data_IF_552599872609
#
_entry.id   IF_552599872609
#
_cell.length_a   1.000
_cell.length_b   1.000
_cell.length_c   1.000
_cell.angle_alpha   90.00
_cell.angle_beta   90.00
_cell.angle_gamma   90.00
#
_symmetry.space_group_name_H-M   'P 1'
#
loop_
_entity.id
_entity.type
_entity.pdbx_description
1 polymer ?
#
# COMPACT_ATOMS: atom_id res chain seq x y z
N UNK A 1 20.37 17.38 -11.95
CA UNK A 1 20.52 16.36 -11.28
C UNK A 1 21.16 15.62 -10.30
N UNK A 2 21.22 15.00 -9.35
CA UNK A 2 22.23 14.59 -7.92
C UNK A 2 22.83 13.74 -8.93
N UNK A 3 24.51 13.63 -9.07
CA UNK A 3 25.61 13.05 -9.93
C UNK A 3 25.17 11.76 -9.23
N UNK A 4 25.29 11.06 -8.13
CA UNK A 4 24.77 10.26 -7.06
C UNK A 4 23.82 9.69 -7.46
N UNK A 5 22.86 9.85 -7.61
CA UNK A 5 21.15 9.72 -8.25
C UNK A 5 21.15 9.03 -9.50
N UNK A 6 22.25 9.61 -10.23
CA UNK A 6 22.13 9.61 -11.58
C UNK A 6 23.01 7.69 -11.78
N UNK A 7 24.68 7.60 -10.94
CA UNK A 7 25.20 6.62 -11.38
C UNK A 7 24.13 5.21 -10.67
N UNK A 8 23.51 5.71 -9.61
CA UNK A 8 22.75 4.43 -8.99
C UNK A 8 21.96 3.87 -10.10
N UNK A 9 20.94 4.86 -10.80
CA UNK A 9 20.16 4.20 -12.12
C UNK A 9 21.01 3.75 -12.86
N UNK A 10 21.87 4.31 -13.17
CA UNK A 10 23.00 3.89 -14.48
C UNK A 10 23.83 2.11 -13.76
N UNK A 11 24.01 2.25 -12.73
CA UNK A 11 24.11 1.10 -12.09
C UNK A 11 23.06 -0.30 -12.22
N UNK A 12 21.64 -0.01 -11.29
CA UNK A 12 20.48 -0.86 -12.31
C UNK A 12 20.21 -0.66 -13.71
N UNK A 13 20.54 -0.08 -14.67
CA UNK A 13 20.33 -0.13 -16.00
C UNK A 13 21.47 -0.87 -16.29
N UNK A 14 22.75 -1.12 -15.99
CA UNK A 14 23.63 -1.83 -16.35
C UNK A 14 23.18 -3.28 -15.91
N UNK A 15 22.74 -3.39 -14.69
CA UNK A 15 23.32 -5.07 -14.03
C UNK A 15 21.31 -5.10 -13.56
N UNK A 16 20.43 -4.56 -13.57
CA UNK A 16 19.37 -5.40 -13.73
C UNK A 16 18.65 -5.80 -14.46
N UNK A 17 17.60 -6.91 -13.87
CA UNK A 17 16.43 -7.16 -14.70
C UNK A 17 15.84 -6.65 -15.36
N UNK A 18 15.22 -7.15 -16.31
CA UNK A 18 14.26 -6.50 -17.63
C UNK A 18 12.73 -5.33 -16.59
N UNK A 19 12.65 -5.67 -15.45
CA UNK A 19 12.02 -4.84 -14.99
C UNK A 19 12.65 -3.27 -14.41
N UNK A 20 13.85 -4.05 -13.60
CA UNK A 20 14.65 -2.74 -12.75
C UNK A 20 15.56 -2.17 -14.19
N UNK A 21 15.56 -2.63 -15.38
CA UNK A 21 16.24 -1.96 -16.13
C UNK A 21 15.41 -0.99 -16.71
N UNK A 22 14.40 -1.67 -17.12
CA UNK A 22 13.09 -0.42 -17.79
C UNK A 22 12.54 0.34 -17.26
N UNK A 23 12.30 0.53 -15.56
CA UNK A 23 12.37 1.40 -14.77
C UNK A 23 13.87 2.53 -14.76
N UNK A 24 15.35 1.88 -14.69
CA UNK A 24 16.11 3.11 -14.84
C UNK A 24 16.70 3.42 -15.92
N UNK A 25 16.00 2.89 -17.25
CA UNK A 25 15.94 3.54 -18.51
C UNK A 25 15.52 5.05 -18.67
N UNK A 26 14.19 5.06 -18.11
CA UNK A 26 13.07 5.95 -18.07
C UNK A 26 13.89 7.18 -17.16
N UNK A 27 14.54 6.72 -16.24
CA UNK A 27 15.19 7.73 -15.34
C UNK A 27 16.29 8.66 -16.24
N UNK A 28 17.23 7.90 -16.92
CA UNK A 28 18.24 7.75 -17.13
C UNK A 28 18.22 8.52 -19.09
N UNK A 29 16.99 8.43 -18.97
CA UNK A 29 16.38 9.50 -20.68
C UNK A 29 17.19 8.16 -21.63
N UNK A 30 17.25 7.46 -21.69
CA UNK A 30 17.24 6.14 -22.53
C UNK A 30 16.28 4.97 -22.67
N UNK A 31 15.18 5.18 -22.25
CA UNK A 31 14.13 4.11 -22.41
C UNK A 31 13.50 4.03 -23.73
N UNK A 32 13.49 2.97 -24.47
CA UNK A 32 13.15 2.53 -25.38
C UNK A 32 11.84 1.40 -25.18
N UNK A 33 11.02 1.24 -26.50
CA UNK A 33 9.76 0.45 -26.39
C UNK A 33 10.25 -1.06 -25.99
N UNK A 34 11.15 -1.52 -26.91
CA UNK A 34 11.77 -3.12 -26.42
C UNK A 34 12.33 -3.08 -24.97
N UNK A 35 12.52 -2.44 -23.88
CA UNK A 35 12.57 -2.31 -22.82
C UNK A 35 11.49 -2.92 -21.87
N UNK A 36 10.66 -1.91 -22.31
CA UNK A 36 9.45 -2.28 -22.20
C UNK A 36 9.01 -3.07 -22.24
N UNK A 37 8.75 -4.09 -23.69
CA UNK A 37 8.33 -5.17 -24.36
C UNK A 37 9.25 -6.17 -23.40
N UNK A 38 10.38 -6.45 -23.05
CA UNK A 38 11.22 -7.30 -22.33
C UNK A 38 10.75 -6.73 -20.98
N UNK A 39 10.59 -5.93 -20.41
CA UNK A 39 10.05 -6.09 -18.86
C UNK A 39 8.54 -6.79 -18.74
N UNK A 40 7.77 -6.43 -20.02
CA UNK A 40 6.18 -7.30 -19.99
C UNK A 40 6.40 -8.63 -20.18
N UNK A 41 7.15 -9.15 -20.90
CA UNK A 41 7.74 -10.31 -21.32
C UNK A 41 8.44 -11.55 -20.75
N UNK A 42 8.95 -10.74 -19.19
CA UNK A 42 9.48 -11.35 -18.14
C UNK A 42 8.53 -12.41 -17.16
N UNK A 43 8.64 -13.52 -17.25
CA UNK A 43 7.75 -14.48 -16.36
C UNK A 43 6.98 -13.91 -15.24
N UNK A 44 7.79 -13.41 -14.42
CA UNK A 44 7.45 -12.38 -13.08
C UNK A 44 6.69 -11.59 -13.38
N UNK A 45 6.47 -10.72 -14.29
CA UNK A 45 5.06 -9.86 -14.74
C UNK A 45 4.23 -11.01 -15.23
N UNK A 46 4.43 -11.56 -16.01
CA UNK A 46 3.33 -12.64 -16.74
C UNK A 46 2.36 -13.46 -15.80
N UNK A 47 3.22 -13.94 -14.85
CA UNK A 47 2.28 -14.60 -13.03
C UNK A 47 1.52 -13.50 -12.35
N UNK A 48 1.90 -12.48 -12.39
CA UNK A 48 0.75 -11.29 -11.57
C UNK A 48 -0.08 -10.79 -12.65
N UNK A 49 0.31 -10.88 -13.89
CA UNK A 49 -0.96 -10.66 -14.97
C UNK A 49 -2.16 -11.71 -14.81
N UNK A 50 -1.45 -13.12 -15.07
CA UNK A 50 -2.23 -14.19 -14.61
C UNK A 50 -3.47 -14.22 -13.23
N UNK A 51 -2.40 -13.82 -12.18
CA UNK A 51 -3.20 -13.85 -10.89
C UNK A 51 -3.63 -12.91 -11.01
N UNK A 52 -3.87 -11.64 -11.50
CA UNK A 52 -4.89 -10.41 -11.74
C UNK A 52 -5.90 -11.14 -12.03
N UNK A 53 -5.69 -11.70 -13.56
CA UNK A 53 -6.86 -12.06 -14.24
C UNK A 53 -7.86 -13.18 -13.60
N UNK A 54 -7.54 -13.72 -12.97
CA UNK A 54 -8.13 -14.85 -12.17
C UNK A 54 -9.13 -14.01 -11.20
N UNK A 55 -8.93 -12.84 -11.10
CA UNK A 55 -10.03 -12.03 -10.32
C UNK A 55 -11.05 -11.89 -10.87
N UNK A 56 -11.50 -11.93 -11.98
CA UNK A 56 -12.60 -12.12 -12.92
C UNK A 56 -13.47 -13.43 -12.62
N UNK A 57 -12.74 -14.30 -12.45
CA UNK A 57 -13.46 -15.44 -12.37
C UNK A 57 -14.07 -15.69 -10.78
N UNK A 58 -13.00 -15.23 -9.96
CA UNK A 58 -13.29 -15.81 -8.01
C UNK A 58 -12.81 -14.30 -7.44
N UNK A 59 -13.97 -13.11 -7.55
CA UNK A 59 -13.30 -11.70 -7.17
C UNK A 59 -13.45 -11.63 -5.90
N UNK A 60 -12.05 -12.12 -5.40
CA UNK A 60 -11.52 -11.63 -3.76
C UNK A 60 -10.65 -10.61 -4.27
N UNK A 61 -11.44 -9.65 -3.69
CA UNK A 61 -10.13 -8.65 -3.70
C UNK A 61 -9.15 -8.25 -2.28
N UNK A 62 -9.36 -9.06 -1.08
CA UNK A 62 -8.99 -8.95 0.12
C UNK A 62 -8.52 -10.26 0.87
N UNK A 63 -7.04 -10.95 0.68
CA UNK A 63 -6.71 -12.04 1.64
C UNK A 63 -5.35 -12.30 1.29
N UNK A 64 -4.54 -13.11 1.87
CA UNK A 64 -3.37 -13.60 1.46
C UNK A 64 -2.67 -13.52 0.44
N UNK A 65 -3.47 -15.05 -0.52
CA UNK A 65 -3.31 -15.54 -1.50
C UNK A 65 -3.30 -14.53 -2.86
N UNK A 66 -2.14 -15.01 -3.53
CA UNK A 66 -1.49 -14.39 -4.36
C UNK A 66 -2.35 -13.83 -5.66
N UNK A 67 -3.55 -14.63 -5.89
CA UNK A 67 -4.87 -14.35 -7.06
C UNK A 67 -5.58 -13.39 -6.32
N UNK A 68 -5.44 -12.96 -5.42
CA UNK A 68 -6.69 -11.93 -4.59
C UNK A 68 -5.81 -10.60 -5.23
N UNK A 69 -6.67 -9.74 -5.51
CA UNK A 69 -6.66 -8.44 -6.26
C UNK A 69 -5.21 -8.01 -5.56
N UNK A 70 -6.07 -7.45 -4.03
CA UNK A 70 -4.65 -6.24 -3.78
C UNK A 70 -3.12 -7.06 -3.54
N UNK A 71 -2.74 -7.99 -3.65
CA UNK A 71 -1.36 -8.63 -4.14
C UNK A 71 -0.90 -8.49 -5.40
N UNK A 72 -1.88 -9.06 -6.34
CA UNK A 72 -1.76 -8.55 -7.72
C UNK A 72 -1.47 -7.60 -7.77
N UNK A 73 -2.70 -6.73 -7.74
CA UNK A 73 -2.30 -4.79 -8.28
C UNK A 73 -0.86 -4.82 -7.34
N UNK A 74 -0.34 -4.68 -6.38
CA UNK A 74 0.57 -4.39 -6.02
C UNK A 74 1.91 -4.62 -6.68
N UNK A 75 1.80 -6.06 -7.18
CA UNK A 75 3.26 -6.46 -7.37
C UNK A 75 3.42 -6.04 -8.89
N UNK A 76 2.23 -5.91 -10.07
CA UNK A 76 2.16 -4.94 -11.18
C UNK A 76 2.29 -3.46 -11.41
N UNK A 77 2.00 -2.79 -10.20
CA UNK A 77 2.44 -1.22 -9.73
C UNK A 77 4.09 -1.27 -9.46
N UNK A 78 4.23 -2.07 -8.83
CA UNK A 78 5.36 -2.08 -8.43
C UNK A 78 6.72 -2.45 -9.33
N UNK A 79 5.74 -2.96 -10.74
CA UNK A 79 6.74 -3.47 -11.54
C UNK A 79 6.26 -2.58 -12.58
N UNK A 80 5.90 -1.30 -12.47
CA UNK A 80 5.35 0.15 -13.81
C UNK A 80 4.52 -0.82 -14.73
N UNK A 81 3.86 -1.39 -14.65
CA UNK A 81 2.82 -1.80 -15.20
C UNK A 81 1.52 -1.16 -15.31
N UNK A 82 1.32 -0.75 -16.88
CA UNK A 82 0.24 0.45 -17.21
C UNK A 82 -1.06 -0.78 -17.58
N UNK A 83 -2.55 -0.51 -18.06
CA UNK A 83 -3.22 -0.27 -18.44
C UNK A 83 -3.13 -0.37 -19.88
N UNK A 84 -2.79 -0.08 -20.82
CA UNK A 84 -2.26 -0.13 -21.91
C UNK A 84 -1.41 -1.22 -22.38
N UNK A 85 -1.14 -2.05 -20.96
CA UNK A 85 0.37 -2.98 -21.75
C UNK A 85 0.01 -4.33 -22.08
N UNK A 86 -1.19 -4.52 -21.35
CA UNK A 86 -1.72 -6.24 -21.58
C UNK A 86 -3.18 -5.99 -21.94
N UNK A 87 -4.04 -6.60 -23.02
CA UNK A 87 -5.33 -6.97 -22.94
C UNK A 87 -6.11 -7.50 -21.83
N UNK A 88 -5.74 -8.05 -21.27
CA UNK A 88 -6.01 -8.78 -19.94
C UNK A 88 -6.20 -7.89 -18.94
N UNK A 89 -5.57 -6.73 -18.83
CA UNK A 89 -5.37 -5.81 -17.58
C UNK A 89 -6.49 -4.73 -17.73
N UNK A 90 -7.00 -4.32 -19.16
CA UNK A 90 -7.94 -3.60 -19.65
C UNK A 90 -9.18 -4.69 -19.67
N UNK A 91 -9.56 -6.02 -19.90
CA UNK A 91 -10.56 -6.47 -19.56
C UNK A 91 -11.04 -6.46 -17.90
N UNK A 92 -9.86 -6.99 -16.78
CA UNK A 92 -10.19 -6.52 -15.41
C UNK A 92 -10.52 -5.31 -15.05
N UNK A 93 -9.82 -4.10 -15.56
CA UNK A 93 -9.93 -3.03 -15.21
C UNK A 93 -11.62 -2.19 -15.52
N UNK A 94 -12.13 -3.10 -16.66
CA UNK A 94 -13.89 -3.16 -17.47
C UNK A 94 -14.56 -3.82 -16.15
N UNK A 95 -13.84 -4.89 -16.33
CA UNK A 95 -15.18 -5.77 -14.38
C UNK A 95 -14.86 -5.23 -13.53
N UNK A 96 -13.59 -4.62 -12.86
CA UNK A 96 -13.45 -3.98 -11.89
C UNK A 96 -14.99 -2.70 -11.46
N UNK A 97 -14.97 -1.79 -12.54
CA UNK A 97 -16.14 -0.88 -12.51
C UNK A 97 -17.02 -0.97 -12.61
N UNK A 98 -17.33 -2.29 -13.12
CA UNK A 98 -19.05 -2.56 -12.87
C UNK A 98 -19.12 -3.17 -11.83
N UNK A 99 -18.09 -3.95 -11.09
CA UNK A 99 -18.38 -5.01 -9.85
C UNK A 99 -18.13 -3.35 -8.73
N UNK A 100 -17.99 -2.62 -8.96
CA UNK A 100 -17.47 -1.47 -8.15
C UNK A 100 -18.51 -0.58 -7.93
N UNK A 101 -19.51 -0.54 -9.19
CA UNK A 101 -20.90 -0.18 -8.89
C UNK A 101 -21.58 -1.06 -8.48
N UNK A 102 -21.53 -2.13 -7.98
CA UNK A 102 -22.46 -3.22 -7.70
C UNK A 102 -22.38 -3.34 -5.83
N UNK A 103 -20.92 -2.56 -5.52
CA UNK A 103 -21.02 -2.70 -4.02
C UNK A 103 -20.88 -1.46 -3.47
N UNK A 104 -20.82 0.05 -3.79
CA UNK A 104 -20.87 0.92 -3.30
C UNK A 104 -22.02 1.68 -2.71
N UNK A 105 -22.99 0.73 -2.84
CA UNK A 105 -23.97 1.00 -1.59
C UNK A 105 -23.75 0.94 -0.49
N UNK A 106 -22.73 0.14 -0.17
CA UNK A 106 -21.96 -0.47 1.53
C UNK A 106 -23.29 -1.22 1.99
N UNK A 107 -23.72 -2.15 1.39
CA UNK A 107 -24.72 -3.30 1.96
C UNK A 107 -24.40 -4.13 2.99
N UNK A 108 -22.63 -4.97 2.42
CA UNK A 108 -21.97 -5.56 3.37
C UNK A 108 -20.50 -4.32 4.78
N UNK A 109 -20.61 -4.94 5.60
CA UNK A 109 -19.30 -4.23 5.68
C UNK A 109 -17.73 -3.88 5.06
N UNK A 110 -17.57 -5.02 4.57
CA UNK A 110 -16.25 -4.91 3.40
C UNK A 110 -16.31 -4.13 2.94
N UNK A 111 -17.56 -3.58 1.91
CA UNK A 111 -17.90 -3.13 0.60
C UNK A 111 -17.19 -2.05 1.05
N UNK A 112 -16.98 -1.43 2.20
CA UNK A 112 -16.32 0.23 1.63
C UNK A 112 -14.61 -0.01 2.01
N UNK A 113 -14.65 -1.12 2.64
CA UNK A 113 -12.42 -1.24 2.36
C UNK A 113 -12.38 -1.99 0.81
N UNK A 114 -13.26 -2.38 0.22
CA UNK A 114 -13.31 -2.65 -0.98
C UNK A 114 -13.24 -2.19 -1.70
N UNK A 115 -14.08 -1.49 -1.94
CA UNK A 115 -14.26 0.03 -2.96
C UNK A 115 -13.51 0.87 -2.78
N UNK A 116 -12.56 0.80 -1.47
CA UNK A 116 -11.67 1.74 -1.49
C UNK A 116 -10.20 1.69 -2.13
N UNK A 117 -9.97 -0.20 -2.51
CA UNK A 117 -8.99 -1.08 -2.61
C UNK A 117 -9.15 -0.83 -4.26
N UNK A 118 -10.23 -1.02 -4.99
CA UNK A 118 -10.83 -1.16 -6.14
C UNK A 118 -10.53 0.20 -6.89
N UNK A 119 -11.09 1.20 -6.53
CA UNK A 119 -11.13 2.43 -7.09
C UNK A 119 -9.55 3.56 -6.95
N UNK A 120 -8.65 2.30 -5.53
CA UNK A 120 -7.55 3.01 -5.48
C UNK A 120 -6.24 2.55 -6.96
N UNK A 121 -6.65 1.05 -7.40
CA UNK A 121 -5.69 0.44 -7.97
C UNK A 121 -6.63 1.66 -10.14
N UNK A 122 -8.04 1.32 -10.04
CA UNK A 122 -8.69 2.05 -11.00
C UNK A 122 -7.50 3.63 -11.15
N UNK A 123 -7.31 4.31 -10.18
CA UNK A 123 -7.06 5.54 -10.29
C UNK A 123 -5.02 5.40 -10.71
N UNK A 124 -5.06 4.20 -10.12
CA UNK A 124 -3.35 4.41 -10.37
C UNK A 124 -3.13 3.72 -12.11
N UNK A 125 -4.32 3.29 -12.51
CA UNK A 125 -4.26 2.86 -14.21
C UNK A 125 -4.79 4.01 -14.95
N UNK A 126 -5.33 5.40 -14.00
CA UNK A 126 -5.20 6.62 -15.41
C UNK A 126 -7.02 6.64 -15.36
N UNK A 127 -7.99 5.95 -14.85
CA UNK A 127 -9.16 5.98 -14.53
C UNK A 127 -9.51 7.05 -13.63
N UNK A 128 -11.02 7.80 -14.10
CA UNK A 128 -11.13 9.59 -13.68
C UNK A 128 -12.60 8.93 -13.71
N UNK A 129 -13.62 8.34 -13.87
CA UNK A 129 -14.83 8.13 -13.87
C UNK A 129 -15.29 8.67 -12.60
N UNK A 130 -16.30 9.27 -12.05
CA UNK A 130 -17.36 9.68 -11.20
C UNK A 130 -17.34 9.19 -10.22
N UNK A 131 -17.79 7.34 -10.57
CA UNK A 131 -17.75 6.55 -9.58
C UNK A 131 -16.10 6.42 -8.08
N UNK A 132 -15.54 6.54 -9.05
CA UNK A 132 -13.79 6.28 -8.45
C UNK A 132 -14.01 7.61 -7.85
N UNK A 133 -13.92 9.00 -8.07
CA UNK A 133 -13.61 10.10 -7.78
C UNK A 133 -14.54 10.25 -5.95
N UNK A 134 -16.00 9.90 -6.41
CA UNK A 134 -16.64 9.86 -5.22
C UNK A 134 -16.12 9.35 -4.23
N UNK A 135 -15.59 7.73 -4.49
CA UNK A 135 -15.44 6.57 -2.99
C UNK A 135 -14.24 7.22 -2.99
N UNK A 136 -13.26 7.44 -3.65
CA UNK A 136 -11.74 7.63 -3.01
C UNK A 136 -12.35 9.31 -2.21
N UNK A 137 -13.25 10.33 -2.24
CA UNK A 137 -13.24 11.65 -1.53
C UNK A 137 -14.33 11.05 -0.30
N UNK A 138 -15.52 10.28 -0.84
CA UNK A 138 -16.04 10.07 0.72
C UNK A 138 -15.13 9.72 1.16
N UNK A 139 -13.77 8.72 0.97
CA UNK A 139 -13.08 7.70 2.27
C UNK A 139 -12.38 8.62 2.45
N UNK A 140 -11.66 9.78 2.07
CA UNK A 140 -11.21 11.23 2.98
C UNK A 140 -12.19 11.87 4.34
N UNK A 141 -12.82 11.51 3.48
CA UNK A 141 -14.16 12.59 4.54
C UNK A 141 -14.34 11.67 6.00
N UNK A 142 -14.56 10.32 5.53
CA UNK A 142 -14.71 9.29 6.40
C UNK A 142 -14.23 9.03 7.35
N UNK A 143 -13.13 8.91 7.00
CA UNK A 143 -11.97 8.80 7.55
C UNK A 143 -11.43 10.45 9.07
N UNK A 144 -11.52 11.31 7.70
CA UNK A 144 -11.34 12.86 8.94
C UNK A 144 -12.58 12.79 9.47
N UNK A 145 -13.52 12.70 9.10
CA UNK A 145 -14.59 13.16 9.99
C UNK A 145 -14.30 12.26 12.05
N UNK A 146 -14.11 11.29 11.56
CA UNK A 146 -13.75 10.46 13.11
C UNK A 146 -12.25 11.59 13.74
N UNK A 147 -11.13 11.34 12.32
CA UNK A 147 -9.64 11.97 12.98
C UNK A 147 -9.47 13.34 13.38
N UNK A 148 -10.23 14.47 12.92
CA UNK A 148 -9.95 15.56 13.59
C UNK A 148 -10.70 15.85 14.89
N UNK A 149 -11.28 15.10 15.76
CA UNK A 149 -11.20 15.03 16.96
C UNK A 149 -9.97 14.64 17.99
N UNK A 150 -9.19 14.18 17.24
CA UNK A 150 -8.10 13.36 17.95
C UNK A 150 -8.59 12.49 19.40
N UNK A 151 -9.27 11.84 19.02
CA UNK A 151 -10.13 10.51 19.53
C UNK A 151 -9.45 9.60 20.14
N UNK A 152 -8.51 8.40 20.61
CA UNK A 152 -7.85 7.55 20.60
C UNK A 152 -8.65 6.39 21.68
N UNK A 153 -9.59 6.74 21.98
CA UNK A 153 -10.38 5.84 22.84
C UNK A 153 -11.21 4.70 21.99
N UNK A 154 -10.75 4.12 20.70
CA UNK A 154 -11.26 3.47 20.17
C UNK A 154 -11.98 2.43 20.48
N UNK A 155 -12.16 1.79 21.69
CA UNK A 155 -12.80 0.58 22.18
C UNK A 155 -13.69 0.59 23.34
N UNK A 156 -14.50 -0.34 23.35
CA UNK A 156 -15.40 -0.34 24.64
C UNK A 156 -15.52 -1.54 25.28
N UNK A 157 -16.10 -1.53 26.31
CA UNK A 157 -16.66 -2.75 27.45
C UNK A 157 -17.55 -3.36 26.64
N UNK A 158 -17.45 -4.89 26.32
CA UNK A 158 -17.86 -5.66 25.38
C UNK A 158 -18.91 -6.14 26.31
N UNK A 159 -19.16 -5.63 27.48
CA UNK A 159 -20.64 -5.76 28.31
C UNK A 159 -21.83 -4.96 27.60
N UNK A 160 -22.72 -6.17 27.34
CA UNK A 160 -23.90 -5.47 26.78
C UNK A 160 -23.71 -6.07 24.93
N UNK A 161 -22.52 -6.32 24.78
CA UNK A 161 -22.82 -7.07 23.18
C UNK A 161 -23.06 -8.67 23.29
N UNK A 162 -22.99 -9.17 21.94
CA UNK A 162 -23.34 -10.99 22.21
C UNK A 162 -22.06 -11.67 22.56
N UNK A 163 -22.09 -12.32 22.86
CA UNK A 163 -20.74 -12.99 23.59
C UNK A 163 -19.22 -13.13 22.45
N UNK A 164 -18.05 -12.67 23.11
CA UNK A 164 -16.70 -13.26 21.97
C UNK A 164 -16.42 -14.38 22.36
N UNK A 165 -15.88 -15.43 20.88
CA UNK A 165 -15.64 -16.63 20.90
C UNK A 165 -14.30 -16.53 21.95
N UNK A 166 -13.99 -17.19 22.87
CA UNK A 166 -12.88 -17.19 24.04
C UNK A 166 -12.02 -17.10 23.29
N UNK A 167 -11.29 -17.92 22.20
CA UNK A 167 -9.99 -17.72 21.25
C UNK A 167 -9.39 -16.42 20.93
N UNK A 168 -10.80 -15.32 20.85
CA UNK A 168 -10.65 -14.00 20.37
C UNK A 168 -10.68 -13.20 21.74
N UNK A 169 -10.84 -13.55 22.87
CA UNK A 169 -11.15 -12.55 23.84
C UNK A 169 -10.13 -11.66 24.65
N UNK A 170 -8.84 -11.94 23.76
CA UNK A 170 -7.65 -11.57 24.02
C UNK A 170 -7.59 -10.07 22.94
N UNK A 171 -8.44 -9.85 22.49
CA UNK A 171 -8.02 -8.66 21.38
C UNK A 171 -9.73 -8.13 22.07
N UNK A 172 -9.40 -6.56 22.04
CA UNK A 172 -10.53 -5.18 22.72
C UNK A 172 -11.30 -5.52 21.39
N UNK A 173 -12.25 -4.83 21.90
CA UNK A 173 -13.64 -5.24 21.08
C UNK A 173 -13.88 -3.40 20.63
N UNK A 174 -13.69 -3.25 19.24
CA UNK A 174 -13.45 -1.95 18.60
C UNK A 174 -15.05 -1.05 18.83
N UNK A 175 -15.32 -0.28 19.54
CA UNK A 175 -16.51 0.61 19.02
C UNK A 175 -17.32 0.43 18.19
N UNK A 176 -18.80 -0.59 18.07
CA UNK A 176 -19.38 -0.08 16.69
C UNK A 176 -19.95 1.18 16.34
N UNK A 177 -19.99 2.49 16.98
CA UNK A 177 -20.19 3.67 16.15
C UNK A 177 -19.16 3.99 15.24
N UNK A 178 -18.12 3.55 15.27
CA UNK A 178 -16.79 3.60 14.61
C UNK A 178 -16.90 3.44 12.80
N UNK A 179 -17.99 2.25 13.26
CA UNK A 179 -18.33 1.23 11.72
C UNK A 179 -19.69 0.96 11.63
N UNK A 180 -20.88 2.44 11.91
CA UNK A 180 -22.40 2.58 11.40
C UNK A 180 -22.10 2.25 9.98
N UNK A 181 -23.30 1.40 9.79
CA UNK A 181 -24.09 1.11 8.41
C UNK A 181 -22.96 0.81 7.46
N UNK A 182 -21.87 0.11 7.97
CA UNK A 182 -20.85 -0.41 6.98
C UNK A 182 -19.02 0.45 6.76
N UNK A 183 -19.57 1.77 7.14
CA UNK A 183 -18.54 2.48 7.28
C UNK A 183 -17.77 2.50 8.12
N UNK A 184 -16.39 2.54 7.87
CA UNK A 184 -15.61 2.06 8.82
C UNK A 184 -14.81 3.62 8.50
N UNK A 185 -14.68 3.76 9.96
CA UNK A 185 -14.01 5.50 10.30
C UNK A 185 -12.39 5.31 10.27
N UNK A 186 -12.00 4.31 11.20
CA UNK A 186 -10.71 4.09 11.52
C UNK A 186 -9.54 4.51 10.09
N UNK A 187 -8.30 5.01 9.78
CA UNK A 187 -7.70 5.03 9.16
C UNK A 187 -6.86 3.59 8.82
N UNK A 188 -6.82 3.34 7.65
CA UNK A 188 -5.96 1.89 7.19
C UNK A 188 -4.94 2.29 6.62
N UNK A 189 -4.29 0.77 6.40
CA UNK A 189 -3.12 0.73 5.16
C UNK A 189 -3.37 0.84 3.65
N UNK A 190 -4.61 0.32 3.62
CA UNK A 190 -5.43 0.74 2.32
C UNK A 190 -6.10 2.24 1.62
N UNK A 191 -6.28 3.04 2.88
CA UNK A 191 -6.63 4.38 2.53
C UNK A 191 -4.74 5.29 2.40
N UNK A 192 -3.71 5.04 3.00
CA UNK A 192 -2.91 5.55 2.63
C UNK A 192 -2.30 5.51 1.50
N UNK A 193 -2.75 3.98 0.83
CA UNK A 193 -2.43 3.38 -0.23
C UNK A 193 -2.46 4.59 -1.26
N UNK A 194 -4.43 4.72 -1.07
CA UNK A 194 -5.06 5.05 -2.02
C UNK A 194 -4.74 7.06 -2.13
N UNK A 195 -4.42 7.58 -0.75
CA UNK A 195 -3.94 8.83 -0.98
C UNK A 195 -2.87 9.27 -1.07
N UNK A 196 -2.00 8.30 -1.26
CA UNK A 196 -0.50 8.46 -2.37
C UNK A 196 -0.85 8.33 -3.86
N UNK A 197 -2.15 7.60 -4.52
CA UNK A 197 -2.18 7.35 -5.58
C UNK A 197 -3.49 7.95 -5.99
N UNK A 198 -4.13 9.07 -5.62
CA UNK A 198 -5.37 10.25 -5.93
C UNK A 198 -5.10 10.52 -7.38
N UNK A 199 -6.30 10.11 -8.15
CA UNK A 199 -6.35 11.22 -9.13
C UNK A 199 -6.18 12.71 -9.34
N UNK A 200 -5.76 13.16 -10.25
CA UNK A 200 -5.23 14.64 -9.99
C UNK A 200 -6.31 15.74 -9.68
N UNK A 201 -7.56 15.60 -10.42
CA UNK A 201 -8.70 16.40 -9.79
C UNK A 201 -9.07 16.10 -8.16
N UNK A 202 -8.72 15.06 -7.32
CA UNK A 202 -8.58 15.05 -5.94
C UNK A 202 -7.49 15.31 -5.38
N UNK A 203 -5.86 15.28 -6.12
CA UNK A 203 -4.74 15.66 -5.52
C UNK A 203 -4.63 17.09 -5.30
N UNK A 204 -5.16 17.85 -6.46
CA UNK A 204 -5.21 19.47 -7.10
C UNK A 204 -5.79 20.07 -5.64
N UNK A 205 -7.40 19.26 -5.36
CA UNK A 205 -8.26 19.93 -4.19
C UNK A 205 -7.63 19.93 -3.04
N UNK A 206 -7.02 21.32 -2.68
CA UNK A 206 -6.39 21.75 -1.10
C UNK A 206 -7.38 21.41 0.07
N UNK A 207 -8.91 21.32 0.32
CA UNK A 207 -9.59 20.74 0.84
C UNK A 207 -9.40 19.29 1.09
N UNK A 208 -9.53 18.44 0.02
CA UNK A 208 -8.73 16.85 0.11
C UNK A 208 -7.21 16.77 0.94
N UNK A 209 -6.45 17.52 0.48
CA UNK A 209 -5.65 17.71 0.92
C UNK A 209 -4.85 17.77 2.39
N UNK A 210 -5.51 19.06 2.98
CA UNK A 210 -5.84 19.82 4.06
C UNK A 210 -6.57 18.16 5.29
N UNK A 211 -7.72 17.21 4.69
CA UNK A 211 -7.85 16.15 5.68
C UNK A 211 -7.35 15.38 5.53
N UNK A 212 -5.62 14.63 4.24
CA UNK A 212 -5.09 13.43 4.35
C UNK A 212 -3.62 13.94 5.16
N UNK A 213 -3.87 15.62 5.51
CA UNK A 213 -2.57 15.92 6.67
C UNK A 213 -3.09 15.58 7.68
N UNK A 214 -4.52 16.08 7.93
CA UNK A 214 -5.05 15.93 9.25
C UNK A 214 -5.04 14.31 9.55
N UNK A 215 -5.09 13.45 8.69
CA UNK A 215 -5.47 12.04 8.97
C UNK A 215 -4.25 10.96 9.22
N UNK A 216 -3.07 12.03 8.40
CA UNK A 216 -1.37 11.57 8.72
C UNK A 216 -1.29 12.03 10.27
N UNK A 217 -1.50 13.24 10.54
CA UNK A 217 -0.94 13.93 11.88
C UNK A 217 -1.34 12.83 12.98
N UNK A 218 -2.58 12.13 12.75
CA UNK A 218 -3.52 11.16 13.63
C UNK A 218 -2.79 10.01 13.33
N UNK A 219 -2.16 9.51 12.33
CA UNK A 219 -1.51 8.58 12.56
C UNK A 219 0.19 8.74 12.93
N UNK A 220 0.71 9.42 12.86
CA UNK A 220 1.99 9.72 13.44
C UNK A 220 1.80 10.05 15.32
N UNK A 221 0.93 10.64 15.57
CA UNK A 221 0.72 10.79 17.04
C UNK A 221 0.84 9.21 17.66
N UNK A 222 1.96 9.38 18.72
CA UNK A 222 1.84 8.59 19.36
C UNK A 222 0.92 7.72 20.20
N UNK A 223 0.20 8.19 20.95
CA UNK A 223 -1.28 7.67 21.54
C UNK A 223 -1.89 6.96 20.02
N UNK A 224 -2.07 7.17 19.05
CA UNK A 224 -2.53 6.32 17.83
C UNK A 224 -1.17 4.85 17.64
N UNK A 225 -0.19 5.29 17.89
CA UNK A 225 0.89 4.51 17.35
C UNK A 225 0.81 3.52 18.96
N UNK A 226 0.18 3.54 19.96
CA UNK A 226 -0.16 3.14 21.34
C UNK A 226 -1.30 2.12 20.86
N UNK A 227 -2.54 2.25 19.91
CA UNK A 227 -3.73 1.39 20.17
C UNK A 227 -3.21 -0.01 20.12
N UNK A 228 -4.16 -0.84 20.24
CA UNK A 228 -3.96 -2.24 19.35
C UNK A 228 -3.93 -2.53 18.40
N UNK A 229 -2.87 -3.03 17.64
CA UNK A 229 -2.39 -3.42 16.81
C UNK A 229 -3.53 -3.92 15.64
N UNK A 230 -3.69 -3.55 14.46
CA UNK A 230 -4.91 -4.42 13.61
C UNK A 230 -6.37 -3.91 14.53
N UNK A 231 -6.51 -2.47 15.52
CA UNK A 231 -7.62 -1.74 16.30
C UNK A 231 -8.33 -3.08 17.22
N UNK A 232 -8.04 -4.22 16.77
CA UNK A 232 -8.83 -5.45 17.46
C UNK A 232 -9.72 -5.81 16.76
N UNK A 233 -10.94 -6.56 17.55
CA UNK A 233 -12.58 -7.27 17.01
C UNK A 233 -13.46 -6.16 16.58
N UNK A 234 -14.19 -6.63 15.54
CA UNK A 234 -15.01 -5.95 15.42
C UNK A 234 -16.52 -6.73 15.16
N UNK A 235 -17.51 -6.21 15.89
CA UNK A 235 -18.68 -6.60 15.82
C UNK A 235 -19.39 -6.46 14.61
N UNK A 236 -19.63 -7.51 13.69
CA UNK A 236 -20.44 -7.71 12.19
C UNK A 236 -21.87 -8.46 12.84
N UNK A 237 -22.96 -7.59 12.87
CA UNK A 237 -24.27 -7.63 12.93
C UNK A 237 -24.40 -9.16 11.80
N UNK A 238 -25.82 -9.90 12.97
CA UNK A 238 -25.89 -9.68 14.36
C UNK A 238 -24.64 -10.39 15.45
N UNK A 239 -24.30 -11.14 15.20
CA UNK A 239 -23.38 -12.08 16.04
C UNK A 239 -22.05 -12.20 15.56
N UNK A 240 -21.36 -11.94 14.50
CA UNK A 240 -20.40 -12.32 14.32
C UNK A 240 -18.71 -10.74 14.36
N UNK A 241 -17.83 -12.03 15.11
CA UNK A 241 -16.68 -11.36 15.10
C UNK A 241 -16.07 -11.13 13.94
N UNK A 242 -14.96 -10.31 13.55
CA UNK A 242 -14.00 -9.98 12.89
C UNK A 242 -12.45 -9.40 13.56
N UNK A 243 -11.18 -9.96 13.21
CA UNK A 243 -10.42 -8.94 13.34
C UNK A 243 -10.22 -8.33 12.44
N UNK A 244 -10.10 -6.41 12.62
CA UNK A 244 -9.27 -5.72 12.04
C UNK A 244 -8.24 -6.32 11.81
N UNK A 245 -7.11 -6.26 10.73
CA UNK A 245 -5.89 -6.47 10.43
C UNK A 245 -4.75 -5.13 10.23
N UNK A 246 -5.88 -3.93 9.77
CA UNK A 246 -5.09 -3.49 8.33
C UNK A 246 -4.91 -1.58 9.59
N UNK A 247 -4.80 -1.72 10.82
CA UNK A 247 -4.01 -0.29 11.16
C UNK A 247 -3.26 -0.03 10.76
N UNK A 248 -3.04 1.26 10.44
CA UNK A 248 -1.41 2.23 9.67
C UNK A 248 -0.79 1.65 11.13
N UNK A 249 0.28 0.95 12.08
CA UNK A 249 1.07 1.25 12.39
C UNK A 249 2.45 1.41 12.29
N UNK A 250 3.64 2.23 12.11
CA UNK A 250 4.38 2.26 11.78
C UNK A 250 5.74 1.45 12.58
N UNK A 251 6.51 1.16 11.79
CA UNK A 251 7.79 0.43 11.78
C UNK A 251 8.93 1.06 12.94
N UNK A 252 9.49 0.56 13.24
CA UNK A 252 10.40 1.29 14.30
C UNK A 252 10.00 2.95 15.28
N UNK A 253 8.49 2.62 14.81
CA UNK A 253 8.21 4.23 15.82
C UNK A 253 8.43 3.73 17.31
N UNK A 254 8.42 2.79 17.80
CA UNK A 254 9.09 2.96 19.18
C UNK A 254 10.34 1.75 19.19
N UNK A 255 11.33 2.15 19.58
CA UNK A 255 13.10 2.22 19.56
C UNK A 255 13.05 0.08 20.12
N UNK A 256 12.04 0.14 20.96
CA UNK A 256 12.16 -1.51 21.51
C UNK A 256 11.27 -2.32 20.75
N UNK A 257 10.48 -2.06 19.87
CA UNK A 257 9.69 -2.95 18.87
C UNK A 257 10.94 -4.11 18.09
N UNK A 258 11.07 -4.54 18.20
CA UNK A 258 11.95 -5.57 17.58
C UNK A 258 11.12 -6.16 16.41
N UNK A 259 10.14 -6.74 16.60
CA UNK A 259 9.15 -7.88 15.96
C UNK A 259 8.79 -7.14 14.53
N UNK A 260 8.84 -5.96 13.84
CA UNK A 260 8.37 -6.08 12.92
C UNK A 260 9.15 -4.50 12.16
N UNK A 261 10.12 -4.82 11.53
CA UNK A 261 11.16 -3.90 10.58
C UNK A 261 11.13 -4.41 9.33
N UNK A 262 10.40 -5.70 9.01
CA UNK A 262 10.12 -6.16 7.91
C UNK A 262 9.35 -5.63 6.99
N UNK A 263 8.15 -4.76 7.46
CA UNK A 263 7.36 -3.88 6.31
C UNK A 263 8.24 -2.34 5.91
N UNK A 264 9.21 -2.29 7.06
CA UNK A 264 9.84 -0.51 6.78
C UNK A 264 9.95 -0.44 5.68
N UNK A 265 10.64 -0.73 4.36
CA UNK A 265 11.01 -0.54 2.93
C UNK A 265 9.81 0.09 2.20
N UNK A 266 8.59 -0.80 2.42
CA UNK A 266 7.50 -0.56 1.99
C UNK A 266 6.69 0.62 2.61
N UNK A 267 6.78 0.59 3.96
CA UNK A 267 6.07 1.55 4.11
C UNK A 267 6.71 2.94 4.23
N UNK A 268 8.10 2.81 4.12
CA UNK A 268 9.23 4.39 3.79
C UNK A 268 8.58 4.46 2.22
N UNK A 269 8.89 3.60 1.49
CA UNK A 269 8.17 4.30 0.14
C UNK A 269 6.95 4.81 0.00
N UNK A 270 5.91 3.80 0.34
CA UNK A 270 4.33 4.43 0.47
C UNK A 270 4.15 6.20 1.77
N UNK A 271 4.87 6.11 2.63
CA UNK A 271 5.07 7.54 3.02
C UNK A 271 5.72 8.43 2.49
N UNK A 272 6.72 7.94 1.57
CA UNK A 272 7.75 9.18 1.10
C UNK A 272 6.89 9.82 -0.37
N UNK A 273 5.29 9.33 -0.17
CA UNK A 273 4.20 10.23 -1.51
C UNK A 273 4.07 11.53 -0.28
N UNK A 274 4.15 11.65 0.90
CA UNK A 274 3.48 12.59 1.21
C UNK A 274 4.05 13.63 2.35
N UNK A 275 4.59 14.98 2.04
CA UNK A 275 5.28 15.62 2.10
C UNK A 275 5.69 16.10 3.76
N UNK A 276 4.17 15.85 4.80
CA UNK A 276 3.94 16.17 5.70
C UNK A 276 4.39 14.88 6.79
N UNK A 277 4.64 13.36 5.77
CA UNK A 277 5.34 12.60 6.30
C UNK A 277 6.74 12.39 6.54
N UNK A 278 6.79 12.93 5.14
CA UNK A 278 8.39 13.24 5.45
C UNK A 278 9.32 14.63 6.39
N UNK A 279 8.44 15.19 6.90
CA UNK A 279 8.93 16.43 7.65
C UNK A 279 9.00 15.71 8.98
N UNK A 280 8.12 14.67 9.43
CA UNK A 280 8.36 13.88 10.65
C UNK A 280 9.61 13.12 10.80
N UNK A 281 9.94 13.44 12.43
CA UNK A 281 11.23 12.60 13.05
C UNK A 281 11.49 11.31 12.25
N UNK A 282 9.81 10.54 12.54
CA UNK A 282 9.80 8.98 12.28
C UNK A 282 10.47 8.86 11.19
N UNK A 283 10.04 9.86 9.83
CA UNK A 283 10.94 9.69 8.39
C UNK A 283 11.92 10.01 8.55
N UNK A 284 12.83 11.13 9.33
CA UNK A 284 13.77 11.28 9.53
C UNK A 284 14.86 9.91 9.65
N UNK A 285 14.52 9.69 10.82
CA UNK A 285 14.80 8.57 11.35
C UNK A 285 15.18 7.28 11.14
N UNK A 286 14.09 6.83 10.46
CA UNK A 286 14.17 5.55 9.35
C UNK A 286 14.86 6.20 8.05
N UNK A 287 14.90 6.80 7.68
CA UNK A 287 15.64 7.23 6.15
C UNK A 287 17.06 7.45 6.57
N UNK A 288 17.57 7.88 7.83
CA UNK A 288 19.10 7.68 7.81
C UNK A 288 19.40 6.41 8.20
N UNK A 289 18.29 5.60 9.27
CA UNK A 289 18.57 3.78 9.23
C UNK A 289 18.71 3.37 7.84
N UNK A 290 17.87 3.59 6.92
CA UNK A 290 17.72 2.88 5.56
C UNK A 290 19.35 3.40 4.85
N UNK A 291 19.62 4.85 5.23
CA UNK A 291 21.03 5.75 4.20
C UNK A 291 22.16 4.71 5.00
N UNK A 292 22.57 4.27 6.39
CA UNK A 292 23.45 3.61 6.92
C UNK A 292 23.52 1.96 6.43
N UNK A 293 22.71 1.43 5.41
CA UNK A 293 22.86 0.55 4.46
C UNK A 293 23.74 0.54 3.15
N UNK A 294 23.95 2.01 2.91
CA UNK A 294 24.52 2.48 1.56
C UNK A 294 26.36 1.57 1.58
N UNK A 295 26.33 0.86 0.40
CA UNK A 295 28.12 0.15 0.16
C UNK A 295 28.46 0.66 -1.13
N UNK A 296 29.55 1.03 -1.62
CA UNK A 296 29.97 1.07 -2.33
C UNK A 296 29.14 2.24 -3.61
N UNK A 297 28.56 3.21 -3.09
CA UNK A 297 27.35 3.81 -3.63
C UNK A 297 26.59 3.62 -4.38
N UNK A 298 25.92 2.36 -3.86
CA UNK A 298 24.90 1.33 -3.92
C UNK A 298 23.80 1.22 -2.49
N UNK A 299 22.97 0.87 -2.61
CA UNK A 299 22.43 0.38 -0.97
C UNK A 299 22.31 -1.46 -1.02
N UNK A 300 22.75 -2.32 0.25
CA UNK A 300 22.37 -3.31 0.45
C UNK A 300 21.88 -3.35 1.91
N UNK A 301 20.46 -3.62 1.55
CA UNK A 301 19.49 -3.59 2.71
C UNK A 301 19.39 -5.52 3.70
N UNK A 302 18.96 -5.44 4.91
CA UNK A 302 18.94 -6.88 5.42
C UNK A 302 17.87 -7.89 4.16
N UNK A 303 18.03 -8.87 4.10
CA UNK A 303 16.72 -9.38 3.27
C UNK A 303 15.42 -9.79 3.92
N UNK A 304 15.34 -9.57 5.01
CA UNK A 304 14.20 -9.52 6.29
C UNK A 304 13.13 -8.11 5.06
N UNK A 305 13.68 -6.92 4.82
CA UNK A 305 13.51 -5.87 4.52
C UNK A 305 13.03 -5.82 3.07
N UNK A 306 13.25 -6.95 2.41
CA UNK A 306 12.80 -7.38 0.51
C UNK A 306 12.29 -8.59 0.62
N UNK A 307 11.66 -8.87 1.75
CA UNK A 307 10.89 -10.69 1.42
C UNK A 307 9.95 -10.39 0.00
N UNK A 308 9.92 -11.91 -0.76
CA UNK A 308 9.13 -12.17 -1.54
C UNK A 308 8.73 -13.55 -1.49
N UNK A 309 7.89 -13.71 -0.61
CA UNK A 309 6.58 -14.71 -0.11
C UNK A 309 5.05 -15.27 -0.86
N UNK A 310 5.26 -16.27 -1.52
CA UNK A 310 3.92 -16.51 -1.92
C UNK A 310 2.89 -16.55 -1.05
N UNK A 311 1.55 -16.01 -1.13
CA UNK A 311 0.08 -16.14 -0.25
C UNK A 311 0.28 -15.51 0.78
N UNK A 312 1.09 -14.39 1.15
CA UNK A 312 0.97 -13.53 1.86
C UNK A 312 0.74 -12.28 1.51
N UNK A 313 0.25 -11.27 2.87
CA UNK A 313 -0.18 -9.60 2.39
C UNK A 313 0.75 -8.61 1.82
N UNK A 314 0.52 -8.26 0.63
CA UNK A 314 1.51 -7.40 0.49
C UNK A 314 2.00 -5.95 1.13
N UNK A 315 1.11 -5.70 2.17
CA UNK A 315 0.86 -4.56 3.07
C UNK A 315 1.51 -4.98 4.47
N UNK A 316 2.56 -5.72 4.63
CA UNK A 316 3.43 -6.27 5.31
C UNK A 316 4.59 -6.26 5.01
N UNK A 317 5.18 -5.63 3.96
CA UNK A 317 6.31 -6.11 3.18
C UNK A 317 6.77 -7.42 2.45
N UNK A 318 6.22 -8.72 2.60
CA UNK A 318 6.22 -9.83 2.05
C UNK A 318 6.13 -9.98 0.42
N UNK A 319 6.08 -8.60 -0.23
CA UNK A 319 5.73 -8.91 -1.96
C UNK A 319 6.81 -7.55 -2.40
N UNK A 320 7.88 -7.37 -1.80
CA UNK A 320 9.09 -6.82 -2.35
C UNK A 320 10.05 -6.94 -3.43
N UNK A 321 9.89 -7.98 -3.50
CA UNK A 321 11.13 -8.87 -4.72
C UNK A 321 11.05 -7.78 -6.02
N UNK A 322 11.85 -7.30 -6.69
CA UNK A 322 11.65 -6.47 -8.40
C UNK A 322 11.83 -7.61 -9.43
N UNK A 323 11.89 -9.22 -8.89
CA UNK A 323 12.10 -9.90 -9.98
C UNK A 323 13.42 -10.65 -10.05
N UNK A 324 13.89 -10.05 -9.25
CA UNK A 324 15.62 -10.81 -9.63
C UNK A 324 15.87 -12.13 -9.11
N UNK A 325 16.43 -12.53 -9.54
CA UNK A 325 17.14 -13.92 -9.43
C UNK A 325 18.26 -13.69 -7.50
N UNK A 326 17.01 -14.60 -6.98
CA UNK A 326 17.52 -14.56 -5.39
C UNK A 326 18.59 -15.15 -5.10
N UNK A 327 19.44 -16.15 -6.08
CA UNK A 327 20.61 -16.83 -5.94
C UNK A 327 21.80 -16.17 -5.93
N UNK A 328 21.97 -15.35 -6.81
CA UNK A 328 22.73 -14.22 -7.87
C UNK A 328 22.99 -13.50 -6.38
N UNK A 329 24.65 -13.01 -5.91
CA UNK A 329 25.23 -12.03 -4.93
C UNK A 329 24.62 -10.34 -4.99
N UNK A 330 23.93 -10.17 -6.57
CA UNK A 330 23.74 -8.98 -7.12
C UNK A 330 22.41 -8.85 -6.80
N UNK A 331 21.88 -9.68 -6.79
CA UNK A 331 19.92 -8.99 -6.70
C UNK A 331 19.56 -8.62 -5.35
N UNK A 332 20.26 -9.13 -4.22
CA UNK A 332 20.43 -7.84 -2.84
C UNK A 332 20.56 -6.23 -3.02
N UNK A 333 21.58 -6.11 -3.72
CA UNK A 333 21.83 -4.81 -4.50
C UNK A 333 21.16 -3.66 -5.01
N UNK A 334 20.82 -4.81 -6.52
CA UNK A 334 19.73 -3.87 -7.17
C UNK A 334 18.64 -3.82 -6.23
N UNK A 335 17.76 -4.51 -5.82
CA UNK A 335 16.34 -4.41 -4.94
C UNK A 335 16.70 -3.79 -4.32
N UNK A 336 17.21 -3.42 -3.33
CA UNK A 336 17.64 -2.69 -2.27
C UNK A 336 17.95 -0.67 -2.59
N UNK A 337 18.35 -0.86 -3.89
CA UNK A 337 19.09 0.43 -4.70
C UNK A 337 17.83 1.16 -5.29
N UNK A 338 17.17 0.12 -5.90
CA UNK A 338 15.70 0.23 -6.56
C UNK A 338 14.79 0.73 -5.78
N UNK A 339 14.66 0.35 -4.36
CA UNK A 339 13.33 0.62 -3.52
C UNK A 339 14.14 2.04 -2.74
N UNK A 340 15.14 2.33 -2.28
CA UNK A 340 16.18 3.35 -1.88
C UNK A 340 15.53 4.89 -2.93
N UNK A 341 16.18 4.33 -4.35
CA UNK A 341 15.74 5.34 -5.01
C UNK A 341 13.81 5.80 -5.14
N UNK A 342 13.48 4.67 -4.87
CA UNK A 342 11.93 5.00 -4.92
C UNK A 342 11.58 6.25 -3.81
N UNK A 343 12.41 5.63 -2.71
CA UNK A 343 12.03 6.84 -1.33
C UNK A 343 12.53 8.22 -1.35
N UNK A 344 13.46 8.31 -1.96
CA UNK A 344 14.39 9.38 -2.04
C UNK A 344 14.07 10.08 -3.06
N UNK A 345 14.07 9.96 -4.49
CA UNK A 345 13.52 10.56 -5.34
C UNK A 345 11.97 10.50 -5.41
N UNK A 346 10.56 10.12 -4.81
CA UNK A 346 9.79 10.40 -5.05
C UNK A 346 9.04 11.88 -4.96
N UNK A 347 9.20 12.28 -6.44
CA UNK A 347 8.50 13.93 -7.02
C UNK A 347 7.13 14.21 -6.86
N UNK A 348 6.46 13.43 -6.51
CA UNK A 348 5.16 13.97 -6.04
C UNK A 348 5.20 14.84 -4.74
N UNK A 349 5.07 16.60 -5.19
CA UNK A 349 5.17 17.26 -4.49
C UNK A 349 4.35 18.00 -5.67
#
# INVERSE_FOLDING_TARGET
>A
MDQNIYEMYKFLYEYGNPIIVNEAAKYIGVHKEELRQGMLESPKVQYWIDCLHHFKDKPQVHNAADICFENAMHKLLSYGVREADDKRIHEINTFILEFLNSIVGYQNFFDSVNATILASWLACMGHTETIIIDVLRERVEFVYSFVKHKDYNIHVDPKGFPAIPKTRAMHPLVNPKLYENNIWRLPTIHDIFAYAHLPKILHDDKQIQRKIDAILEYIFDERYQRLYSGYGLMLVPPNRYYGMGWSMHLCRYFENNSMDSDGIVWQMALMSNFKKARETEWFKNNLEHLKSFKKDEVYEFPASYLMEVKNKYYVLGYHMGLGENRKKNLSKKLESTAWMLRIIHNNRC
#
